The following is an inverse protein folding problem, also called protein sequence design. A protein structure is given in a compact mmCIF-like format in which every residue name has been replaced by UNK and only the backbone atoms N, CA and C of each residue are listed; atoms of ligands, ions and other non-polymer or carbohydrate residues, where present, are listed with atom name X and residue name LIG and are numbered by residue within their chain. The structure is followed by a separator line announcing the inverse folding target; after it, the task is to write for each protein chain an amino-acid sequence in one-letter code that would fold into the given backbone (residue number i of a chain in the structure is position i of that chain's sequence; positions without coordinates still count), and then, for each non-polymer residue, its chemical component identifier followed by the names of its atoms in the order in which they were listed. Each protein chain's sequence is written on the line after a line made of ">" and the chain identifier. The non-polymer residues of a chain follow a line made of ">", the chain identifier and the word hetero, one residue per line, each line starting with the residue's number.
data_IF_805101234876
#
_entry.id   IF_805101234876
#
_cell.length_a   1.000
_cell.length_b   1.000
_cell.length_c   1.000
_cell.angle_alpha   90.00
_cell.angle_beta   90.00
_cell.angle_gamma   90.00
#
_symmetry.space_group_name_H-M   'P 1'
#
loop_
_entity.id
_entity.type
_entity.pdbx_description
1 polymer ?
#
# COMPACT_ATOMS: atom_id res chain seq x y z
N UNK A 1 13.83 -19.55 7.23
CA UNK A 1 14.65 -18.68 7.53
C UNK A 1 15.72 -18.88 8.21
N UNK A 2 16.09 -19.56 8.85
CA UNK A 2 17.58 -20.10 9.11
C UNK A 2 18.46 -20.41 7.86
N UNK A 3 18.36 -20.66 6.79
CA UNK A 3 18.53 -20.16 5.28
C UNK A 3 19.56 -19.09 4.93
N UNK A 4 18.51 -18.18 5.22
CA UNK A 4 19.28 -16.20 4.78
C UNK A 4 20.35 -15.99 5.60
N UNK A 5 19.69 -16.89 7.78
CA UNK A 5 20.86 -16.20 8.33
C UNK A 5 22.43 -16.66 7.72
N UNK A 6 22.41 -18.14 7.67
CA UNK A 6 23.89 -18.51 7.24
C UNK A 6 24.12 -18.39 5.64
N UNK A 7 23.14 -17.77 5.35
CA UNK A 7 23.79 -17.58 3.39
C UNK A 7 25.26 -17.13 3.26
N UNK A 8 26.12 -18.02 2.34
CA UNK A 8 27.66 -17.30 2.17
C UNK A 8 27.35 -16.41 1.40
N UNK A 9 26.10 -16.23 0.38
CA UNK A 9 26.06 -14.64 -0.33
C UNK A 9 25.60 -13.44 0.90
N UNK A 10 25.49 -13.86 1.76
CA UNK A 10 24.77 -12.28 2.61
C UNK A 10 25.98 -11.32 2.60
N UNK A 11 25.63 -10.24 2.38
CA UNK A 11 26.24 -8.76 2.59
C UNK A 11 26.62 -9.04 4.27
N UNK A 12 27.71 -9.16 4.97
CA UNK A 12 28.18 -9.02 6.55
C UNK A 12 29.33 -7.80 6.75
N UNK A 13 29.71 -6.95 5.55
CA UNK A 13 30.69 -6.13 5.68
C UNK A 13 30.14 -5.42 4.68
N UNK A 14 30.53 -3.66 5.05
CA UNK A 14 30.50 -2.75 4.01
C UNK A 14 31.38 -3.21 2.91
N UNK A 15 30.48 -2.93 1.74
CA UNK A 15 31.30 -3.01 0.54
C UNK A 15 30.99 -1.58 -0.45
N UNK A 16 32.52 -1.50 -0.74
CA UNK A 16 32.83 -0.05 -2.06
C UNK A 16 32.59 -0.71 -3.32
N UNK A 17 31.61 -0.13 -4.28
CA UNK A 17 31.74 -0.46 -5.37
C UNK A 17 32.83 0.17 -6.54
N UNK A 18 33.74 -0.09 -7.13
CA UNK A 18 34.61 0.41 -8.22
C UNK A 18 33.59 0.57 -9.80
N UNK A 19 33.20 1.94 -9.23
CA UNK A 19 32.48 2.53 -10.89
C UNK A 19 33.31 1.77 -12.22
N UNK A 20 34.48 1.89 -12.32
CA UNK A 20 35.17 1.81 -13.78
C UNK A 20 35.55 -0.01 -13.84
N UNK A 21 34.59 -0.48 -13.02
CA UNK A 21 35.12 -2.42 -12.85
C UNK A 21 33.73 -2.92 -12.81
N UNK A 22 33.12 -2.30 -11.66
CA UNK A 22 31.43 -2.63 -11.55
C UNK A 22 31.83 -3.53 -10.01
N UNK A 23 33.22 -4.12 -9.88
CA UNK A 23 33.27 -4.80 -8.71
C UNK A 23 33.19 -4.59 -7.61
N UNK A 24 33.00 -5.09 -6.19
CA UNK A 24 32.80 -4.44 -4.82
C UNK A 24 33.80 -4.92 -4.18
N UNK A 25 34.34 -4.44 -3.28
CA UNK A 25 35.35 -4.28 -2.72
C UNK A 25 35.35 -4.12 -0.99
N UNK A 26 35.51 -4.97 0.07
CA UNK A 26 35.17 -4.93 1.47
C UNK A 26 36.02 -3.59 2.08
N UNK A 27 35.29 -2.60 2.57
CA UNK A 27 36.31 -1.56 3.18
C UNK A 27 35.31 -1.65 4.77
N UNK A 28 36.13 -0.82 5.96
CA UNK A 28 35.82 -0.42 7.34
C UNK A 28 34.57 0.25 6.83
N UNK A 29 33.77 -0.12 8.02
CA UNK A 29 32.21 0.93 8.51
C UNK A 29 32.84 2.53 8.78
N UNK A 30 33.88 2.96 9.25
CA UNK A 30 34.81 4.49 9.87
C UNK A 30 34.79 5.01 8.31
N UNK A 31 35.66 4.43 7.11
CA UNK A 31 35.82 4.16 5.44
C UNK A 31 34.63 4.36 4.84
N UNK A 32 33.70 3.79 5.00
CA UNK A 32 32.36 3.73 4.76
C UNK A 32 31.35 5.27 4.65
N UNK A 33 31.43 5.51 6.19
CA UNK A 33 30.92 6.16 6.87
C UNK A 33 31.51 7.93 6.67
N UNK A 34 32.75 8.08 6.72
CA UNK A 34 33.27 9.13 6.43
C UNK A 34 33.53 9.46 4.51
N UNK A 35 33.53 8.93 3.71
CA UNK A 35 33.31 8.99 2.25
C UNK A 35 32.09 9.21 1.86
N UNK A 36 30.84 8.11 2.58
CA UNK A 36 29.19 8.46 2.37
C UNK A 36 29.25 9.94 2.75
N UNK A 37 29.56 10.33 3.96
CA UNK A 37 29.32 11.67 4.44
C UNK A 37 29.94 13.05 3.42
N UNK A 38 31.19 12.85 3.39
CA UNK A 38 31.38 13.40 2.80
C UNK A 38 31.11 13.87 1.43
N UNK A 39 30.84 12.73 0.70
CA UNK A 39 30.44 13.18 -0.57
C UNK A 39 28.55 13.52 -0.44
N UNK A 40 28.18 13.32 0.19
CA UNK A 40 26.45 13.70 0.51
C UNK A 40 26.63 15.38 1.26
N UNK A 41 27.54 16.05 1.86
CA UNK A 41 27.49 17.03 2.03
C UNK A 41 28.17 18.28 0.75
N UNK A 42 29.08 17.40 -0.58
CA UNK A 42 29.62 18.18 -1.55
C UNK A 42 27.78 18.26 -2.44
N UNK A 43 27.33 17.13 -2.52
CA UNK A 43 26.03 16.80 -2.81
C UNK A 43 25.22 18.06 -2.56
N UNK A 44 24.74 18.34 -1.35
CA UNK A 44 24.03 19.18 -0.79
C UNK A 44 24.37 20.21 -0.78
N UNK A 45 25.80 20.82 -0.83
CA UNK A 45 26.39 22.08 -0.80
C UNK A 45 25.89 22.78 -2.11
N UNK A 46 26.02 21.56 -3.29
CA UNK A 46 25.90 22.10 -4.67
C UNK A 46 24.86 22.09 -5.16
N UNK A 47 23.68 21.60 -5.20
CA UNK A 47 22.54 21.15 -5.56
C UNK A 47 20.95 21.51 -3.91
N UNK A 48 21.29 21.60 -3.23
CA UNK A 48 20.46 21.77 -1.95
C UNK A 48 20.24 20.57 -1.03
N UNK A 49 19.22 20.68 -0.10
CA UNK A 49 19.07 19.55 0.44
C UNK A 49 17.97 18.79 -0.43
N UNK A 50 17.12 19.21 -0.87
CA UNK A 50 15.68 18.76 -1.92
C UNK A 50 16.87 17.79 -3.19
N UNK A 51 18.30 17.86 -2.90
CA UNK A 51 18.37 16.38 -4.02
C UNK A 51 19.06 15.24 -3.11
N UNK A 52 18.57 15.11 -2.44
CA UNK A 52 18.90 13.69 -1.43
C UNK A 52 17.22 12.93 -1.37
N UNK A 53 17.14 11.70 -2.11
CA UNK A 53 16.31 10.44 -1.60
C UNK A 53 16.59 9.64 -1.29
N UNK A 54 15.30 8.94 -0.82
CA UNK A 54 15.28 7.70 -0.06
C UNK A 54 13.82 6.32 -0.25
N UNK A 55 14.64 5.80 -0.71
CA UNK A 55 13.59 4.32 -1.06
C UNK A 55 13.53 3.67 0.03
N UNK A 56 12.29 3.21 0.59
CA UNK A 56 12.23 2.22 2.00
C UNK A 56 11.34 1.00 1.35
N UNK A 57 11.89 -0.10 1.67
CA UNK A 57 11.16 -1.22 1.09
C UNK A 57 10.03 -2.20 2.63
N UNK A 58 9.47 -3.09 1.91
CA UNK A 58 8.68 -3.37 2.76
C UNK A 58 9.05 -4.20 3.99
N UNK A 59 10.19 -4.80 4.08
CA UNK A 59 11.15 -5.66 5.13
C UNK A 59 11.44 -4.08 6.29
N UNK A 60 11.85 -2.67 5.74
CA UNK A 60 11.97 -2.05 6.22
C UNK A 60 10.68 -1.63 7.69
N UNK A 61 9.67 -1.44 6.83
CA UNK A 61 8.62 -1.70 7.45
C UNK A 61 7.80 -1.83 8.65
N UNK A 62 8.45 -3.16 8.69
CA UNK A 62 8.52 -4.52 9.91
C UNK A 62 9.59 -4.03 11.12
N UNK A 63 10.59 -2.86 10.97
CA UNK A 63 11.13 -2.42 11.96
C UNK A 63 11.09 -1.07 12.49
N UNK A 64 10.93 -1.28 13.90
CA UNK A 64 10.11 0.47 14.44
C UNK A 64 11.80 0.94 14.39
N UNK A 65 12.79 0.72 14.41
CA UNK A 65 14.15 1.45 14.57
C UNK A 65 14.39 2.16 13.26
N UNK A 66 14.43 1.17 12.51
CA UNK A 66 14.08 1.59 10.78
C UNK A 66 13.78 3.00 10.42
N UNK A 67 12.47 2.62 10.91
CA UNK A 67 11.24 3.74 10.16
C UNK A 67 11.49 4.97 11.15
N UNK A 68 11.51 4.80 12.09
CA UNK A 68 11.77 6.29 12.86
C UNK A 68 13.01 6.97 12.68
N UNK A 69 14.22 6.23 11.92
CA UNK A 69 15.72 6.45 12.08
C UNK A 69 15.61 7.10 10.47
N UNK A 70 15.06 6.44 9.48
CA UNK A 70 15.58 6.84 8.38
C UNK A 70 14.04 8.26 7.96
N UNK A 71 13.59 8.30 8.70
CA UNK A 71 12.47 9.36 8.90
C UNK A 71 13.31 10.34 9.41
N UNK A 72 13.83 10.16 10.70
CA UNK A 72 14.25 11.66 11.06
C UNK A 72 15.56 12.22 10.32
N UNK A 73 16.16 10.89 9.65
CA UNK A 73 17.26 11.46 8.78
C UNK A 73 16.39 12.58 7.71
N UNK A 74 15.38 12.03 6.95
CA UNK A 74 14.77 12.88 5.74
C UNK A 74 13.98 14.00 6.63
N UNK A 75 13.89 14.03 7.41
CA UNK A 75 13.67 15.29 7.84
C UNK A 75 13.78 16.08 8.20
N UNK A 76 14.93 15.55 9.46
CA UNK A 76 16.55 16.19 9.58
C UNK A 76 17.59 17.30 8.33
N UNK A 77 17.33 16.35 7.12
CA UNK A 77 17.70 16.97 6.16
C UNK A 77 16.62 18.39 5.48
N UNK A 78 15.16 18.44 5.59
CA UNK A 78 14.00 18.80 5.08
C UNK A 78 13.95 18.25 3.69
N UNK A 79 14.46 17.36 2.84
CA UNK A 79 14.11 16.81 1.70
C UNK A 79 12.45 16.09 2.06
N UNK A 80 11.64 16.44 0.41
CA UNK A 80 10.62 15.68 0.65
C UNK A 80 10.64 14.20 -0.09
N UNK A 81 11.89 14.04 -0.39
CA UNK A 81 11.91 12.98 -1.67
C UNK A 81 12.22 11.30 -0.48
N UNK A 82 10.95 11.02 0.06
CA UNK A 82 10.91 9.93 0.52
C UNK A 82 9.68 9.26 0.09
N UNK A 83 10.12 7.83 -0.79
CA UNK A 83 9.40 7.00 -0.99
C UNK A 83 9.32 5.55 -0.44
N UNK A 84 8.41 4.72 -0.66
CA UNK A 84 8.12 3.79 -0.03
C UNK A 84 7.10 2.55 -0.95
N UNK A 85 7.52 1.30 -0.46
CA UNK A 85 6.92 0.17 -1.22
C UNK A 85 5.16 0.47 -1.61
N UNK A 86 4.77 1.09 -0.21
CA UNK A 86 3.65 1.73 -0.51
C UNK A 86 2.43 2.07 -1.36
N UNK A 87 2.94 2.94 -2.12
CA UNK A 87 2.90 3.48 -3.32
C UNK A 87 2.32 2.46 -4.52
N UNK A 88 3.51 1.08 -4.81
CA UNK A 88 2.78 -0.13 -5.32
C UNK A 88 2.02 -0.90 -4.50
N UNK A 89 1.57 -0.99 -3.44
CA UNK A 89 0.86 -1.43 -2.91
C UNK A 89 -0.88 -1.14 -2.36
N UNK A 90 -0.55 0.12 -1.31
CA UNK A 90 -1.78 0.54 -0.24
C UNK A 90 -2.20 1.36 -0.46
N UNK A 91 -0.90 2.74 -0.84
CA UNK A 91 -1.33 3.70 -0.67
C UNK A 91 -3.03 4.43 -0.87
N UNK A 92 -3.12 3.47 -2.36
CA UNK A 92 -4.50 4.21 -2.81
C UNK A 92 -5.92 4.20 -1.37
N UNK A 93 -5.42 2.82 -0.81
CA UNK A 93 -6.30 2.74 0.24
C UNK A 93 -5.79 3.48 1.17
N UNK A 94 -5.03 3.90 2.04
CA UNK A 94 -4.66 5.02 2.59
C UNK A 94 -5.43 6.51 2.68
N UNK A 95 -5.01 6.81 0.99
CA UNK A 95 -5.38 8.33 0.16
C UNK A 95 -7.33 7.95 0.59
N UNK A 96 -7.70 6.92 0.24
CA UNK A 96 -9.36 6.89 0.83
C UNK A 96 -9.66 6.76 1.67
N UNK A 97 -9.01 6.07 2.88
CA UNK A 97 -9.29 6.87 4.42
C UNK A 97 -8.79 7.94 4.87
N UNK A 98 -7.80 8.70 4.60
CA UNK A 98 -7.78 10.00 4.78
C UNK A 98 -8.84 11.21 4.10
N UNK A 99 -9.91 10.56 2.89
CA UNK A 99 -10.78 10.99 2.61
C UNK A 99 -12.06 11.20 3.30
N UNK A 100 -12.29 9.68 3.45
CA UNK A 100 -13.58 9.34 4.35
C UNK A 100 -13.08 9.34 5.88
N UNK A 101 -12.38 9.34 6.65
CA UNK A 101 -12.20 9.49 8.38
C UNK A 101 -11.10 10.28 8.94
N UNK A 102 -10.69 11.21 7.69
CA UNK A 102 -9.40 12.27 7.79
C UNK A 102 -8.04 11.72 8.42
N UNK A 103 -7.59 10.13 8.63
CA UNK A 103 -6.54 10.02 8.74
C UNK A 103 -6.49 8.66 8.09
N UNK A 104 -5.31 8.33 6.82
CA UNK A 104 -5.07 7.42 6.15
C UNK A 104 -4.43 6.09 7.20
N UNK A 105 -4.68 6.50 8.23
CA UNK A 105 -3.64 5.01 8.97
C UNK A 105 -4.94 4.49 9.65
N UNK A 106 -6.57 5.55 9.55
CA UNK A 106 -8.02 4.32 9.85
C UNK A 106 -8.35 3.39 8.78
N UNK A 107 -8.26 2.59 8.45
CA UNK A 107 -8.31 1.12 7.91
C UNK A 107 -9.17 0.13 8.84
N UNK A 108 -10.71 0.19 7.86
CA UNK A 108 -11.86 -0.86 8.60
C UNK A 108 -10.88 -2.23 8.24
N UNK A 109 -10.83 -3.25 8.73
CA UNK A 109 -10.39 -4.68 9.28
C UNK A 109 -12.01 -5.52 8.95
N UNK A 110 -11.94 -6.20 8.04
CA UNK A 110 -13.15 -7.52 8.55
C UNK A 110 -13.19 -8.38 9.39
N UNK A 111 -14.36 -8.03 10.09
CA UNK A 111 -14.38 -8.91 11.27
C UNK A 111 -15.06 -10.54 11.25
N UNK A 112 -14.18 -11.32 10.66
CA UNK A 112 -14.10 -13.08 9.90
C UNK A 112 -15.15 -13.87 11.47
N UNK A 113 -14.57 -13.08 12.27
CA UNK A 113 -15.19 -14.51 13.39
C UNK A 113 -16.54 -14.31 13.73
N UNK A 114 -17.02 -13.43 13.32
CA UNK A 114 -18.45 -13.08 13.28
C UNK A 114 -19.31 -12.12 11.82
N UNK A 115 -18.47 -12.54 10.69
CA UNK A 115 -19.38 -11.89 9.55
C UNK A 115 -20.41 -13.01 9.06
N UNK A 116 -21.41 -12.71 8.14
CA UNK A 116 -22.25 -13.94 7.61
C UNK A 116 -21.99 -13.63 6.17
N UNK A 117 -21.42 -12.71 5.88
CA UNK A 117 -21.11 -12.46 4.05
C UNK A 117 -20.11 -11.77 4.34
N UNK A 118 -19.27 -12.43 3.35
CA UNK A 118 -17.65 -11.52 2.67
C UNK A 118 -17.59 -11.36 1.44
N UNK A 119 -17.89 -9.68 0.69
CA UNK A 119 -17.38 -9.72 -0.32
C UNK A 119 -15.50 -9.78 -0.33
N UNK A 120 -14.89 -10.03 -1.05
CA UNK A 120 -13.63 -10.11 -1.72
C UNK A 120 -13.89 -9.58 -2.93
N UNK A 121 -12.66 -8.20 -2.82
CA UNK A 121 -12.72 -7.42 -4.51
C UNK A 121 -11.07 -7.29 -4.60
N UNK A 122 -10.64 -8.34 -5.73
CA UNK A 122 -9.27 -8.29 -6.27
C UNK A 122 -8.30 -8.63 -4.98
N UNK A 123 -8.93 -9.41 -4.21
CA UNK A 123 -7.95 -9.69 -2.87
C UNK A 123 -7.76 -11.64 -3.29
N UNK A 124 -6.41 -11.91 -2.70
CA UNK A 124 -6.14 -13.00 -2.83
C UNK A 124 -5.65 -14.14 -1.65
N UNK A 125 -5.97 -13.53 0.00
CA UNK A 125 -5.30 -14.62 0.72
C UNK A 125 -4.98 -15.78 0.49
N UNK A 126 -5.45 -16.67 0.55
CA UNK A 126 -5.05 -17.85 0.26
C UNK A 126 -3.19 -17.88 0.19
N UNK A 127 -2.78 -16.92 -1.05
CA UNK A 127 -1.50 -16.09 -1.06
C UNK A 127 -0.90 -15.59 -0.12
N UNK A 128 -1.68 -14.00 0.00
CA UNK A 128 -0.97 -13.16 0.47
C UNK A 128 -1.19 -13.28 1.97
N UNK A 129 -2.07 -14.51 2.21
CA UNK A 129 -2.30 -14.56 3.92
C UNK A 129 -2.63 -13.66 4.59
N UNK A 130 -3.92 -12.95 3.71
CA UNK A 130 -4.66 -12.06 4.51
C UNK A 130 -4.14 -10.35 4.85
N UNK A 131 -3.08 -9.95 3.71
CA UNK A 131 -2.64 -8.82 3.65
C UNK A 131 -3.46 -7.22 5.02
N UNK A 132 -3.14 -7.00 5.73
CA UNK A 132 -4.02 -5.60 5.97
C UNK A 132 -4.95 -6.67 7.31
N UNK A 133 -5.44 -7.91 6.49
CA UNK A 133 -6.25 -8.74 7.75
C UNK A 133 -6.28 -8.77 8.69
N UNK A 134 -4.52 -8.85 9.45
CA UNK A 134 -4.66 -9.26 10.96
C UNK A 134 -4.99 -10.83 10.87
N UNK A 135 -5.42 -11.49 10.29
CA UNK A 135 -5.94 -12.78 10.19
C UNK A 135 -4.86 -13.94 10.33
N UNK A 136 -4.41 -14.53 11.48
CA UNK A 136 -4.22 -15.97 11.54
C UNK A 136 -4.46 -17.07 11.46
N UNK A 137 -4.23 -17.79 10.04
CA UNK A 137 -4.67 -19.16 9.87
C UNK A 137 -6.11 -18.58 9.00
N UNK A 138 -5.91 -17.96 7.81
CA UNK A 138 -6.82 -17.07 7.18
C UNK A 138 -7.81 -18.28 7.05
N UNK A 139 -6.93 -19.45 5.56
CA UNK A 139 -7.82 -20.39 4.96
C UNK A 139 -8.99 -20.90 6.45
N UNK A 140 -8.41 -21.61 7.41
CA UNK A 140 -9.52 -21.62 8.48
C UNK A 140 -11.02 -20.61 8.52
N UNK A 141 -10.54 -19.32 8.53
CA UNK A 141 -10.81 -18.63 9.29
C UNK A 141 -12.31 -17.81 8.25
N UNK A 142 -11.94 -18.28 6.83
CA UNK A 142 -12.64 -18.16 5.57
C UNK A 142 -13.90 -18.85 5.49
N UNK A 143 -12.96 -20.78 5.67
CA UNK A 143 -13.87 -21.32 5.75
C UNK A 143 -14.39 -21.52 6.89
N UNK A 144 -14.87 -21.04 8.44
CA UNK A 144 -15.27 -20.87 9.43
C UNK A 144 -16.38 -20.66 8.78
N UNK A 145 -16.82 -19.42 7.93
CA UNK A 145 -17.83 -18.55 7.89
C UNK A 145 -18.83 -19.31 6.72
N UNK A 146 -18.28 -20.22 6.05
CA UNK A 146 -18.96 -20.65 5.44
C UNK A 146 -19.69 -22.38 6.34
N UNK A 147 -18.59 -22.95 7.21
CA UNK A 147 -19.50 -23.37 8.43
C UNK A 147 -20.42 -23.18 9.00
N UNK A 148 -20.59 -21.79 9.75
CA UNK A 148 -21.58 -20.83 10.48
C UNK A 148 -23.08 -20.38 9.39
N UNK A 149 -22.99 -21.31 8.70
CA UNK A 149 -23.52 -20.79 7.44
C UNK A 149 -23.94 -19.23 6.56
N UNK A 150 -22.55 -18.64 6.52
CA UNK A 150 -22.39 -17.76 5.91
C UNK A 150 -22.18 -17.66 4.17
N UNK A 151 -21.55 -16.95 3.75
CA UNK A 151 -21.24 -16.72 2.55
C UNK A 151 -19.91 -15.84 2.29
N UNK A 152 -18.93 -16.47 1.38
CA UNK A 152 -17.68 -15.68 0.93
C UNK A 152 -17.87 -15.87 -0.69
N UNK A 153 -17.96 -14.46 -1.17
CA UNK A 153 -17.88 -13.77 -2.61
C UNK A 153 -16.96 -13.90 -2.49
N UNK A 154 -15.74 -14.22 -3.90
CA UNK A 154 -14.48 -13.68 -4.99
C UNK A 154 -15.06 -12.95 -5.59
N UNK A 155 -14.72 -11.59 -6.01
CA UNK A 155 -14.67 -11.11 -7.51
C UNK A 155 -13.38 -10.61 -7.62
N UNK A 156 -13.06 -11.29 -8.68
CA UNK A 156 -11.59 -11.74 -9.48
C UNK A 156 -11.59 -12.26 -11.04
N UNK A 157 -10.91 -11.30 -11.85
CA UNK A 157 -11.10 -11.30 -13.03
C UNK A 157 -10.44 -12.96 -13.38
N UNK A 158 -9.90 -13.75 -12.51
CA UNK A 158 -9.08 -15.33 -12.34
C UNK A 158 -9.95 -15.37 -11.68
N UNK A 159 -9.74 -17.50 -11.54
CA UNK A 159 -10.32 -17.92 -9.95
C UNK A 159 -9.06 -18.58 -9.95
N UNK A 160 -9.00 -17.85 -9.17
CA UNK A 160 -7.61 -17.11 -8.09
C UNK A 160 -7.57 -18.38 -7.02
N UNK A 161 -6.27 -18.72 -6.23
CA UNK A 161 -6.45 -19.64 -5.08
C UNK A 161 -7.48 -19.62 -4.14
N UNK A 162 -8.03 -18.50 -3.62
CA UNK A 162 -9.08 -18.55 -2.66
C UNK A 162 -10.38 -18.39 -3.68
N UNK A 163 -10.58 -18.31 -5.02
CA UNK A 163 -11.65 -18.16 -5.62
C UNK A 163 -12.21 -19.29 -6.06
N UNK A 164 -11.24 -20.63 -5.87
CA UNK A 164 -11.75 -21.67 -5.95
C UNK A 164 -12.31 -22.48 -5.19
N UNK A 165 -12.26 -21.90 -3.65
CA UNK A 165 -12.80 -22.52 -2.57
C UNK A 165 -14.28 -21.70 -2.31
N UNK A 166 -14.83 -20.74 -2.95
CA UNK A 166 -16.08 -19.95 -2.51
C UNK A 166 -16.62 -19.71 -3.78
N UNK A 167 -17.35 -18.99 -3.80
CA UNK A 167 -18.31 -18.38 -4.51
C UNK A 167 -17.62 -16.65 -5.52
N UNK A 168 -17.38 -17.36 -7.12
CA UNK A 168 -16.20 -16.65 -7.99
C UNK A 168 -17.50 -15.85 -8.82
N UNK A 169 -17.17 -14.45 -8.97
CA UNK A 169 -17.83 -13.77 -9.67
C UNK A 169 -16.67 -12.77 -10.65
N UNK A 170 -16.50 -13.48 -11.90
CA UNK A 170 -15.57 -12.68 -12.90
C UNK A 170 -16.02 -11.64 -13.10
N UNK A 171 -14.56 -10.61 -13.28
CA UNK A 171 -15.46 -9.37 -13.69
C UNK A 171 -14.51 -9.01 -14.46
N UNK A 172 -14.12 -8.40 -14.94
CA UNK A 172 -13.46 -7.52 -16.40
C UNK A 172 -12.37 -7.09 -15.20
N UNK A 173 -11.05 -6.78 -15.80
CA UNK A 173 -9.37 -6.10 -14.90
C UNK A 173 -9.96 -4.36 -15.00
N UNK A 174 -9.55 -3.87 -14.12
CA UNK A 174 -10.25 -2.36 -13.87
C UNK A 174 -11.57 -1.79 -14.21
N UNK A 175 -12.39 -2.78 -13.94
CA UNK A 175 -13.70 -2.41 -14.22
C UNK A 175 -14.33 -2.27 -12.75
N UNK A 176 -13.57 -2.63 -11.22
CA UNK A 176 -14.37 -2.69 -9.95
C UNK A 176 -14.89 -1.51 -9.47
N UNK A 177 -14.49 -0.31 -10.12
CA UNK A 177 -15.23 1.26 -9.86
C UNK A 177 -16.92 0.80 -10.30
N UNK A 178 -17.23 0.60 -11.43
CA UNK A 178 -18.35 0.30 -12.10
C UNK A 178 -19.39 -0.50 -10.97
N UNK A 179 -18.65 -1.95 -11.23
CA UNK A 179 -19.49 -3.04 -10.15
C UNK A 179 -19.95 -2.05 -8.79
N UNK A 180 -19.13 -1.63 -8.20
CA UNK A 180 -19.38 -1.12 -7.27
C UNK A 180 -20.20 0.26 -6.83
N UNK A 181 -20.18 0.93 -7.43
CA UNK A 181 -21.23 2.06 -8.03
C UNK A 181 -22.36 1.41 -8.30
N UNK A 182 -22.46 0.38 -9.23
CA UNK A 182 -23.75 -0.38 -9.93
C UNK A 182 -24.44 -0.89 -8.45
N UNK A 183 -23.55 -1.51 -7.54
CA UNK A 183 -24.17 -2.08 -6.44
C UNK A 183 -24.80 -1.03 -4.98
N UNK A 184 -24.06 0.36 -5.14
CA UNK A 184 -24.43 1.36 -4.35
C UNK A 184 -25.68 2.04 -5.11
N UNK A 185 -25.79 2.13 -6.89
CA UNK A 185 -27.02 2.21 -7.44
C UNK A 185 -28.52 1.45 -6.52
N UNK A 186 -28.29 -0.23 -6.83
CA UNK A 186 -29.12 -0.73 -6.67
C UNK A 186 -29.63 -0.75 -4.73
N UNK A 187 -28.42 -0.30 -4.25
CA UNK A 187 -28.96 0.12 -2.64
C UNK A 187 -29.95 0.92 -2.86
N UNK A 188 -29.59 2.14 -3.36
CA UNK A 188 -30.39 3.36 -3.40
C UNK A 188 -31.44 2.95 -4.30
N UNK A 189 -31.92 2.54 -5.57
CA UNK A 189 -33.08 2.40 -5.75
C UNK A 189 -33.78 1.52 -5.48
N UNK A 190 -33.62 0.43 -4.74
CA UNK A 190 -34.41 -0.51 -3.90
C UNK A 190 -34.59 -0.31 -2.65
N UNK A 191 -34.13 1.25 -2.07
CA UNK A 191 -33.97 1.52 -0.73
C UNK A 191 -33.53 0.65 0.23
N UNK A 192 -32.16 -0.33 0.31
CA UNK A 192 -31.63 -1.32 0.79
C UNK A 192 -30.80 -0.33 1.77
N UNK A 193 -30.36 1.10 1.94
CA UNK A 193 -29.44 1.66 2.33
C UNK A 193 -30.30 2.10 3.93
N UNK A 194 -29.24 2.22 4.56
CA UNK A 194 -29.22 2.29 5.80
C UNK A 194 -29.20 4.07 6.10
N UNK A 195 -30.83 4.87 5.69
CA UNK A 195 -30.64 6.17 5.24
C UNK A 195 -30.41 6.65 7.23
N UNK A 196 -30.98 5.81 8.34
CA UNK A 196 -30.89 6.50 9.50
C UNK A 196 -29.43 6.60 10.17
N UNK A 197 -28.17 5.38 9.81
CA UNK A 197 -27.15 5.49 10.43
C UNK A 197 -26.30 6.49 9.56
N UNK A 198 -26.67 6.72 8.09
CA UNK A 198 -26.25 7.48 7.04
C UNK A 198 -26.20 9.00 7.17
N UNK A 199 -27.82 9.48 7.79
CA UNK A 199 -28.20 10.43 8.26
C UNK A 199 -27.53 10.87 9.31
N UNK A 200 -26.87 9.96 10.82
CA UNK A 200 -26.41 10.22 11.78
C UNK A 200 -25.02 10.57 11.60
N UNK A 201 -24.15 9.68 10.41
CA UNK A 201 -23.24 9.13 11.12
C UNK A 201 -21.88 10.10 9.85
N UNK A 202 -22.55 10.64 8.81
CA UNK A 202 -21.88 10.70 7.61
C UNK A 202 -22.16 12.42 6.80
N UNK A 203 -21.62 13.12 6.27
CA UNK A 203 -21.80 14.22 5.85
C UNK A 203 -21.18 13.44 4.01
N UNK A 204 -22.18 14.40 3.03
CA UNK A 204 -22.44 14.04 1.72
C UNK A 204 -23.11 13.20 0.99
N UNK A 205 -23.51 12.17 1.98
CA UNK A 205 -24.13 11.44 1.52
C UNK A 205 -25.08 11.33 -0.08
N UNK A 206 -26.00 12.47 0.37
CA UNK A 206 -27.03 12.83 -0.77
C UNK A 206 -26.15 12.66 -2.14
N UNK A 207 -25.00 13.67 -2.01
CA UNK A 207 -24.39 13.25 -3.51
C UNK A 207 -23.94 11.85 -3.92
N UNK A 208 -23.04 11.24 -2.68
CA UNK A 208 -22.84 9.42 -3.39
C UNK A 208 -23.97 9.42 -4.06
N UNK A 209 -25.48 9.49 -3.24
CA UNK A 209 -26.47 9.03 -3.67
C UNK A 209 -27.07 9.35 -5.41
N UNK A 210 -26.63 10.79 -5.20
CA UNK A 210 -27.49 11.18 -6.78
C UNK A 210 -26.46 10.32 -7.60
N UNK A 211 -25.21 10.72 -7.49
CA UNK A 211 -24.08 10.41 -8.42
C UNK A 211 -23.93 8.39 -8.76
N UNK A 212 -24.42 7.62 -7.77
CA UNK A 212 -24.85 6.30 -7.40
C UNK A 212 -25.95 5.91 -8.29
N UNK A 213 -26.64 6.86 -8.64
CA UNK A 213 -28.12 6.07 -9.73
C UNK A 213 -28.06 6.78 -11.09
N UNK A 214 -26.67 7.53 -11.39
CA UNK A 214 -26.27 7.04 -12.76
C UNK A 214 -25.19 5.76 -13.58
N UNK A 215 -25.65 4.95 -12.45
CA UNK A 215 -24.63 3.87 -12.82
C UNK A 215 -25.31 2.28 -12.66
N UNK A 216 -26.70 1.99 -13.33
CA UNK A 216 -27.55 1.14 -12.97
C UNK A 216 -26.97 -0.15 -13.58
N UNK A 217 -27.01 -1.03 -13.38
CA UNK A 217 -26.89 -2.68 -13.33
C UNK A 217 -27.28 -2.74 -14.75
N UNK A 218 -28.03 -2.43 -15.21
CA UNK A 218 -28.11 -2.85 -17.08
C UNK A 218 -27.33 -1.89 -18.23
N UNK A 219 -26.94 -0.61 -17.74
CA UNK A 219 -25.81 0.04 -17.94
C UNK A 219 -24.08 -0.40 -17.91
N UNK A 220 -23.88 -0.72 -16.67
CA UNK A 220 -22.79 -1.21 -15.99
C UNK A 220 -22.33 -2.91 -16.79
N UNK A 221 -23.31 -3.41 -16.81
CA UNK A 221 -23.25 -5.11 -17.10
C UNK A 221 -22.08 -5.36 -18.15
N UNK A 222 -22.43 -4.31 -18.99
CA UNK A 222 -21.71 -4.73 -20.35
C UNK A 222 -20.27 -4.01 -20.33
N UNK A 223 -19.67 -3.61 -19.50
CA UNK A 223 -18.46 -2.75 -19.18
C UNK A 223 -18.05 -4.11 -18.02
N UNK A 224 -18.49 -3.83 -17.03
CA UNK A 224 -17.73 -4.75 -15.89
C UNK A 224 -18.13 -6.58 -16.30
N UNK A 225 -18.45 -7.27 -17.36
CA UNK A 225 -18.68 -8.47 -17.49
C UNK A 225 -19.42 -9.29 -16.46
N UNK A 226 -20.16 -8.38 -15.29
CA UNK A 226 -20.54 -8.62 -14.59
C UNK A 226 -22.70 -8.91 -15.05
N UNK A 227 -23.17 -9.87 -15.11
CA UNK A 227 -24.78 -9.81 -16.01
C UNK A 227 -25.28 -8.53 -14.65
N UNK A 228 -26.09 -8.32 -15.07
CA UNK A 228 -27.31 -7.04 -14.46
C UNK A 228 -28.16 -7.88 -13.00
N UNK A 229 -28.19 -8.94 -13.17
CA UNK A 229 -29.36 -9.48 -12.23
C UNK A 229 -28.05 -10.25 -11.24
N UNK A 230 -26.77 -10.29 -11.75
CA UNK A 230 -26.16 -10.80 -10.90
C UNK A 230 -25.39 -9.40 -9.42
N UNK A 231 -25.17 -8.65 -10.43
CA UNK A 231 -25.04 -7.22 -9.39
C UNK A 231 -26.19 -6.54 -8.78
N UNK A 232 -27.13 -7.27 -9.00
CA UNK A 232 -28.51 -6.66 -8.33
C UNK A 232 -29.07 -7.76 -6.97
N UNK A 233 -28.29 -9.11 -7.38
CA UNK A 233 -28.30 -10.15 -6.60
C UNK A 233 -26.86 -9.74 -5.16
N UNK A 234 -25.71 -9.45 -5.54
CA UNK A 234 -24.47 -8.88 -4.82
C UNK A 234 -25.47 -7.81 -3.68
N UNK A 235 -25.50 -6.91 -4.12
CA UNK A 235 -26.34 -5.72 -3.70
C UNK A 235 -27.57 -6.09 -2.80
N UNK A 236 -28.07 -7.05 -3.02
CA UNK A 236 -29.30 -7.46 -1.95
C UNK A 236 -29.03 -8.10 -1.16
N UNK A 237 -27.85 -9.54 -1.33
CA UNK A 237 -27.34 -9.94 -0.15
C UNK A 237 -26.48 -9.54 0.92
N UNK A 238 -25.83 -8.62 0.11
CA UNK A 238 -24.47 -7.93 1.05
C UNK A 238 -25.66 -6.65 1.87
N UNK A 239 -26.66 -6.00 1.68
CA UNK A 239 -28.00 -5.56 2.43
C UNK A 239 -28.72 -6.58 3.52
N UNK A 240 -28.93 -7.68 2.85
CA UNK A 240 -29.86 -8.27 3.64
C UNK A 240 -29.27 -9.71 4.94
N UNK A 241 -27.64 -9.21 4.56
CA UNK A 241 -27.12 -10.34 5.85
C UNK A 241 -27.26 -10.16 6.92
N UNK A 242 -27.42 -10.24 8.18
CA UNK A 242 -27.35 -10.13 9.42
C UNK A 242 -25.89 -9.31 9.46
N UNK A 243 -24.79 -9.54 9.05
CA UNK A 243 -23.28 -8.80 8.88
C UNK A 243 -22.84 -9.18 7.84
N UNK A 244 -21.99 -7.77 7.71
CA UNK A 244 -21.56 -7.78 6.07
C UNK A 244 -20.47 -7.66 6.42
N UNK A 245 -19.46 -8.13 5.39
CA UNK A 245 -18.32 -6.92 5.46
C UNK A 245 -17.73 -7.22 3.97
N UNK A 246 -16.65 -5.78 4.07
CA UNK A 246 -16.21 -5.89 2.45
C UNK A 246 -14.63 -5.53 2.48
N UNK A 247 -14.00 -6.24 1.47
CA UNK A 247 -12.40 -6.72 1.46
C UNK A 247 -12.32 -6.28 0.17
N UNK A 248 -11.56 -5.52 -0.06
CA UNK A 248 -10.91 -4.84 -1.56
C UNK A 248 -8.68 -4.90 -1.01
N UNK A 249 -8.56 -6.09 -2.34
CA UNK A 249 -6.35 -5.43 -1.44
C UNK A 249 -6.03 -5.11 -3.25
N UNK A 250 -4.90 -5.32 -3.60
CA UNK A 250 -3.56 -4.72 -4.35
C UNK A 250 -5.02 -5.13 -6.03
N UNK A 251 -5.56 -6.70 -6.17
CA UNK A 251 -6.32 -6.05 -7.63
C UNK A 251 -7.28 -5.42 -8.08
N UNK A 252 -7.76 -5.21 -6.82
CA UNK A 252 -8.89 -3.71 -6.97
C UNK A 252 -7.98 -2.28 -6.55
N UNK A 253 -7.34 -2.38 -5.54
CA UNK A 253 -6.74 -0.81 -5.22
C UNK A 253 -5.70 -0.14 -6.61
N UNK A 254 -4.97 -1.25 -7.03
CA UNK A 254 -4.10 -0.72 -8.14
C UNK A 254 -3.93 -0.54 -9.58
N UNK A 255 -5.64 -0.40 -9.79
CA UNK A 255 -6.02 0.05 -11.16
C UNK A 255 -6.45 1.37 -11.04
N UNK A 256 -6.36 1.97 -12.50
CA UNK A 256 -7.20 3.55 -12.81
C UNK A 256 -7.38 3.73 -12.22
N UNK A 257 -8.49 3.13 -10.93
CA UNK A 257 -9.38 4.06 -10.16
C UNK A 257 -9.13 3.62 -8.50
N UNK A 258 -8.12 2.96 -8.32
CA UNK A 258 -7.56 2.55 -7.38
C UNK A 258 -8.49 3.24 -5.50
N UNK A 259 -8.20 4.58 -5.69
CA UNK A 259 -8.45 5.25 -4.35
C UNK A 259 -10.16 5.31 -4.64
N UNK A 260 -10.65 5.50 -5.91
CA UNK A 260 -12.63 5.65 -5.90
C UNK A 260 -12.96 4.29 -5.48
N UNK A 261 -12.09 3.11 -5.70
CA UNK A 261 -12.34 1.68 -5.77
C UNK A 261 -12.69 1.01 -4.08
N UNK A 262 -11.28 1.65 -3.62
CA UNK A 262 -11.06 1.95 -1.99
C UNK A 262 -12.30 2.92 -0.84
N UNK A 263 -12.29 3.86 -1.58
CA UNK A 263 -13.82 4.61 -1.13
C UNK A 263 -15.04 3.97 -1.03
N UNK A 264 -15.32 3.06 -2.53
CA UNK A 264 -16.52 2.61 -2.60
C UNK A 264 -16.95 1.39 -1.96
N UNK A 265 -15.80 0.46 -1.67
CA UNK A 265 -15.73 -0.62 -0.94
C UNK A 265 -16.18 -0.24 0.66
N UNK A 266 -15.90 0.79 1.65
CA UNK A 266 -16.15 1.51 2.63
C UNK A 266 -17.69 2.41 2.37
N UNK A 267 -17.71 2.53 1.45
CA UNK A 267 -19.09 3.03 1.23
C UNK A 267 -20.15 1.82 1.40
N UNK A 268 -19.84 1.55 0.78
CA UNK A 268 -20.83 -0.27 0.56
C UNK A 268 -21.05 -0.69 2.21
N UNK A 269 -19.98 -0.47 3.33
CA UNK A 269 -20.34 -0.97 4.36
C UNK A 269 -20.84 0.07 5.13
N UNK A 270 -20.81 1.28 5.27
CA UNK A 270 -21.12 2.38 5.48
C UNK A 270 -22.68 2.84 5.01
N UNK A 271 -23.37 2.32 3.82
CA UNK A 271 -24.77 2.47 3.12
C UNK A 271 -25.64 0.92 3.74
N UNK A 272 -25.01 0.46 4.37
CA UNK A 272 -25.85 -1.16 4.75
C UNK A 272 -25.72 -1.10 5.99
N UNK A 273 -25.22 -0.23 7.00
CA UNK A 273 -24.88 -0.21 8.11
C UNK A 273 -23.36 -0.76 9.19
N UNK A 274 -22.96 -1.33 8.18
CA UNK A 274 -22.02 -2.70 8.66
C UNK A 274 -20.59 -1.91 8.93
N UNK A 275 -20.46 -0.65 8.73
CA UNK A 275 -18.82 -0.22 9.20
C UNK A 275 -19.37 0.50 10.72
N UNK A 276 -17.71 -0.09 11.45
CA UNK A 276 -17.52 -0.02 12.90
C UNK A 276 -18.47 -0.71 13.49
N UNK A 277 -19.22 -2.19 12.71
CA UNK A 277 -19.78 -2.78 13.87
C UNK A 277 -19.00 -4.22 13.75
N UNK A 278 -19.77 -5.28 14.65
CA UNK A 278 -19.27 -6.67 14.89
C UNK A 278 -19.50 -7.72 13.58
N UNK A 279 -18.44 -7.96 12.98
CA UNK A 279 -19.24 -8.69 11.76
C UNK A 279 -19.30 -8.02 10.35
N UNK A 280 -19.30 -6.84 10.97
CA UNK A 280 -18.64 -6.11 9.42
C UNK A 280 -17.17 -5.66 9.17
N UNK A 281 -16.79 -4.21 9.18
CA UNK A 281 -15.27 -3.79 9.05
C UNK A 281 -15.18 -2.86 10.67
N UNK A 282 -14.41 -3.65 10.92
CA UNK A 282 -14.05 -2.65 12.56
C UNK A 282 -12.70 -1.94 12.24
N UNK A 283 -12.12 -1.39 13.28
CA UNK A 283 -11.40 -0.44 13.01
C UNK A 283 -10.58 -1.02 14.14
N UNK A 284 -9.10 -1.49 13.88
CA UNK A 284 -8.21 -2.24 14.83
C UNK A 284 -7.87 -1.49 16.18
N UNK A 285 -7.54 -1.68 16.91
CA UNK A 285 -7.12 -1.27 18.55
C UNK A 285 -5.41 -1.90 18.72
N UNK A 286 -4.88 -1.20 18.14
CA UNK A 286 -3.40 -1.92 18.37
C UNK A 286 -3.05 -1.50 19.57
N UNK A 287 -1.87 -2.42 20.38
CA UNK A 287 -1.69 -2.09 22.00
C UNK A 287 -0.76 -0.29 21.59
N UNK A 288 -0.03 -0.14 20.94
CA UNK A 288 0.28 1.39 20.57
C UNK A 288 -0.82 1.69 19.92
N UNK A 289 -1.07 2.72 19.96
CA UNK A 289 -2.21 3.73 19.34
C UNK A 289 -1.70 4.07 17.81
N UNK A 290 -0.72 3.72 16.66
CA UNK A 290 0.35 4.00 16.05
C UNK A 290 -0.68 5.31 15.00
N UNK A 291 -2.10 5.55 15.03
CA UNK A 291 -2.90 6.53 14.48
C UNK A 291 -2.23 7.71 15.16
N UNK A 292 -2.05 7.72 16.54
CA UNK A 292 -2.08 8.46 17.28
C UNK A 292 -0.97 9.64 17.64
N UNK A 293 0.31 8.32 17.61
CA UNK A 293 1.55 8.37 17.31
C UNK A 293 1.79 9.11 15.90
N UNK A 294 1.24 8.97 14.93
CA UNK A 294 1.56 9.44 13.95
C UNK A 294 0.66 10.36 13.34
N UNK A 295 -0.16 11.20 14.22
CA UNK A 295 -0.54 12.72 14.35
C UNK A 295 -0.03 13.43 14.94
N UNK A 296 0.70 12.86 15.77
CA UNK A 296 1.22 13.68 17.13
C UNK A 296 3.31 13.97 16.52
N UNK A 297 3.14 13.08 15.83
CA UNK A 297 4.42 13.21 15.13
C UNK A 297 4.40 13.64 13.85
N UNK A 298 3.52 14.12 13.39
CA UNK A 298 3.10 14.83 11.95
C UNK A 298 3.23 13.61 10.80
N UNK A 299 3.36 12.57 11.18
CA UNK A 299 3.39 11.70 10.04
C UNK A 299 1.77 10.73 9.34
N UNK A 300 0.62 11.26 9.81
CA UNK A 300 -0.58 11.37 9.29
C UNK A 300 -1.02 12.15 8.62
N UNK A 301 -0.09 11.41 6.97
CA UNK A 301 -0.51 13.19 6.07
C UNK A 301 -1.08 12.29 5.09
N UNK A 302 -1.99 13.08 4.41
CA UNK A 302 -2.31 13.23 2.93
C UNK A 302 -1.84 14.61 2.46
N UNK A 303 -1.70 14.77 1.48
CA UNK A 303 -0.81 16.12 0.10
C UNK A 303 -0.58 17.01 1.29
N UNK A 304 0.46 17.01 2.18
CA UNK A 304 0.94 17.86 2.62
C UNK A 304 2.48 18.33 2.06
N UNK A 305 2.54 17.41 1.37
CA UNK A 305 3.89 17.59 0.35
C UNK A 305 3.24 17.16 -1.14
N UNK A 306 4.21 17.35 -1.76
CA UNK A 306 3.61 17.23 -3.33
C UNK A 306 5.18 16.35 -3.79
N UNK A 307 5.05 15.74 -4.88
CA UNK A 307 6.23 15.56 -5.93
C UNK A 307 6.58 16.84 -7.02
N UNK A 308 7.98 17.19 -6.75
CA UNK A 308 8.05 17.58 -7.99
C UNK A 308 7.24 17.83 -9.15
N UNK A 309 7.75 16.62 -10.02
CA UNK A 309 6.82 16.20 -10.95
C UNK A 309 5.26 16.08 -10.73
N UNK A 310 4.47 16.51 -11.40
CA UNK A 310 3.49 16.00 -11.64
C UNK A 310 2.57 16.86 -10.57
N UNK A 311 3.42 16.90 -9.48
CA UNK A 311 2.48 17.65 -8.28
C UNK A 311 1.32 16.58 -7.26
N UNK A 312 1.83 15.51 -7.48
CA UNK A 312 1.25 14.31 -6.59
C UNK A 312 1.60 14.50 -5.23
N UNK A 313 0.28 14.21 -4.68
CA UNK A 313 0.44 14.13 -2.94
C UNK A 313 1.14 12.88 -2.33
N UNK A 314 1.38 13.48 -1.28
CA UNK A 314 2.13 12.44 -0.42
C UNK A 314 0.89 11.78 0.17
N UNK A 315 1.27 10.49 0.69
CA UNK A 315 0.40 9.84 1.37
C UNK A 315 1.51 8.83 2.69
N UNK A 316 1.02 9.21 4.15
CA UNK A 316 2.07 9.22 5.16
C UNK A 316 3.24 9.34 4.87
N UNK A 317 3.48 11.30 4.00
CA UNK A 317 4.40 11.15 3.70
C UNK A 317 5.86 10.40 2.83
N UNK A 318 4.66 9.35 1.93
CA UNK A 318 6.11 9.15 1.24
C UNK A 318 5.04 9.60 -0.55
N UNK A 319 6.04 9.81 -1.24
CA UNK A 319 5.46 10.19 -2.88
C UNK A 319 5.58 8.91 -3.30
N UNK A 320 4.93 9.08 -4.90
CA UNK A 320 5.21 7.99 -5.69
C UNK A 320 6.67 7.09 -6.58
N UNK A 321 6.40 6.06 -6.03
CA UNK A 321 7.82 5.49 -6.12
C UNK A 321 7.82 5.27 -7.74
N UNK A 322 6.37 5.24 -8.72
CA UNK A 322 6.44 5.55 -9.90
C UNK A 322 7.56 6.63 -10.11
N UNK A 323 7.46 7.68 -10.03
CA UNK A 323 8.66 8.83 -10.73
C UNK A 323 9.85 8.65 -9.72
N UNK A 324 10.48 7.77 -9.44
CA UNK A 324 11.88 7.74 -8.85
C UNK A 324 12.78 8.06 -10.37
N UNK A 325 12.65 7.55 -11.53
CA UNK A 325 13.61 7.36 -12.60
C UNK A 325 13.30 8.98 -13.14
N UNK A 326 12.27 9.64 -13.31
CA UNK A 326 12.55 10.50 -14.04
C UNK A 326 12.57 11.54 -12.51
N UNK A 327 12.29 11.32 -11.36
CA UNK A 327 12.91 12.35 -10.63
C UNK A 327 14.46 12.76 -10.42
N UNK A 328 14.98 11.36 -11.27
CA UNK A 328 16.69 11.18 -10.53
C UNK A 328 17.21 12.17 -12.17
N UNK A 329 16.29 11.75 -13.42
CA UNK A 329 16.75 12.15 -14.74
C UNK A 329 16.56 13.43 -15.57
N UNK A 330 15.41 14.05 -14.83
CA UNK A 330 14.28 15.35 -15.06
C UNK A 330 15.37 16.73 -14.26
N UNK A 331 15.94 17.23 -15.05
CA UNK A 331 17.30 18.46 -14.46
C UNK A 331 15.98 19.52 -13.57
N UNK A 332 16.66 20.63 -12.87
CA UNK A 332 15.83 21.36 -12.12
C UNK A 332 16.23 21.22 -11.01
N UNK A 333 15.62 22.36 -9.66
CA UNK A 333 15.50 22.55 -8.58
C UNK A 333 14.99 21.26 -7.98
N UNK A 334 15.66 20.20 -7.08
CA UNK A 334 15.00 19.20 -6.19
C UNK A 334 15.30 18.06 -6.87
N UNK A 335 16.33 18.32 -8.17
CA UNK A 335 16.35 16.76 -8.85
C UNK A 335 16.98 15.52 -8.28
N UNK A 336 16.60 14.91 -7.89
CA UNK A 336 17.50 13.74 -6.55
C UNK A 336 18.99 13.77 -7.42
N UNK A 337 20.17 13.94 -6.58
CA UNK A 337 21.27 13.62 -7.11
C UNK A 337 22.36 12.36 -5.97
N UNK A 338 21.05 12.63 -4.80
CA UNK A 338 22.53 11.10 -3.90
C UNK A 338 20.81 10.69 -3.24
N UNK A 339 20.99 9.48 -3.59
CA UNK A 339 20.05 8.50 -3.50
C UNK A 339 20.20 6.99 -2.36
N UNK A 340 19.49 7.07 -1.47
CA UNK A 340 19.60 5.68 -0.38
C UNK A 340 18.21 4.86 -0.55
N UNK A 341 18.61 3.47 -0.73
CA UNK A 341 17.69 2.44 -0.63
C UNK A 341 18.27 1.33 0.29
N UNK A 342 16.57 1.26 1.54
CA UNK A 342 16.82 0.09 2.40
C UNK A 342 15.66 -0.82 2.11
N UNK A 343 16.59 -1.88 2.59
CA UNK A 343 15.16 -3.33 2.51
C UNK A 343 13.97 -3.65 1.16
N UNK A 344 14.86 -3.06 -0.02
CA UNK A 344 14.06 -3.02 -1.19
C UNK A 344 14.44 -3.44 -2.51
N UNK A 345 14.08 -3.71 -3.50
CA UNK A 345 14.36 -3.79 -4.60
C UNK A 345 13.45 -3.08 -5.98
N UNK A 346 13.42 -1.89 -6.02
CA UNK A 346 12.56 -0.80 -6.99
C UNK A 346 12.89 -1.05 -7.99
N UNK A 347 14.16 -1.92 -8.82
CA UNK A 347 14.31 -1.98 -10.03
C UNK A 347 13.01 -3.28 -10.72
N UNK A 348 13.05 -3.95 -9.55
CA UNK A 348 12.27 -5.12 -9.84
C UNK A 348 10.76 -4.95 -9.62
N UNK A 349 10.53 -3.90 -8.04
CA UNK A 349 9.17 -4.09 -8.16
C UNK A 349 8.51 -2.73 -8.38
N UNK A 350 9.31 -1.52 -8.69
CA UNK A 350 8.80 -0.29 -8.98
C UNK A 350 8.21 -0.65 -10.85
N UNK A 351 7.12 -0.11 -11.12
CA UNK A 351 7.14 0.49 -12.46
C UNK A 351 8.46 0.95 -13.58
N UNK A 352 8.88 0.19 -14.84
CA UNK A 352 10.10 1.09 -15.76
C UNK A 352 11.63 0.44 -14.97
N UNK A 353 11.68 -0.73 -14.41
CA UNK A 353 12.86 -1.09 -14.13
C UNK A 353 13.73 -0.75 -14.67
N UNK A 354 13.78 -0.60 -16.10
CA UNK A 354 15.18 -0.31 -17.26
C UNK A 354 15.26 0.72 -16.90
N UNK A 355 14.55 1.99 -16.79
CA UNK A 355 14.36 3.13 -17.05
C UNK A 355 14.88 3.99 -15.73
N UNK A 356 14.47 2.81 -14.23
CA UNK A 356 15.20 3.37 -13.10
C UNK A 356 16.60 3.00 -12.69
N UNK A 357 16.67 1.65 -13.19
CA UNK A 357 18.16 0.99 -13.57
C UNK A 357 19.64 2.08 -13.91
N UNK A 358 19.05 3.35 -15.55
CA UNK A 358 19.95 3.85 -15.86
C UNK A 358 19.84 5.01 -14.93
N UNK A 359 18.97 5.55 -14.65
CA UNK A 359 19.10 6.47 -13.37
C UNK A 359 20.14 6.64 -12.17
N UNK A 360 19.93 5.41 -11.66
CA UNK A 360 20.42 4.89 -10.39
C UNK A 360 22.34 5.21 -11.03
N UNK A 361 22.52 4.58 -11.93
CA UNK A 361 24.00 4.63 -12.89
C UNK A 361 24.00 6.09 -12.48
N UNK A 362 23.22 7.26 -12.86
CA UNK A 362 23.35 8.93 -13.17
C UNK A 362 24.16 9.60 -11.84
N UNK A 363 23.33 8.81 -10.41
CA UNK A 363 23.71 9.62 -9.49
C UNK A 363 24.77 10.24 -9.15
N UNK A 364 24.90 11.06 -7.96
CA UNK A 364 26.44 11.42 -7.62
C UNK A 364 26.97 10.46 -6.48
N UNK A 365 25.60 9.89 -5.64
CA UNK A 365 25.96 9.28 -4.64
C UNK A 365 24.65 8.35 -4.77
N UNK A 366 25.18 6.87 -4.58
CA UNK A 366 23.74 5.89 -4.58
C UNK A 366 24.16 5.02 -2.80
N UNK A 367 23.52 5.00 -2.02
CA UNK A 367 23.93 3.94 -0.82
C UNK A 367 22.64 2.84 -0.71
N UNK A 368 22.66 1.88 -0.38
CA UNK A 368 22.14 0.92 -0.20
C UNK A 368 22.23 0.39 1.14
N UNK A 369 21.30 -0.08 1.93
CA UNK A 369 21.38 -0.74 3.10
C UNK A 369 20.77 -1.89 2.53
N UNK A 370 20.94 -3.42 2.83
CA UNK A 370 20.62 -4.87 2.08
C UNK A 370 21.68 -5.60 2.62
N UNK A 371 20.49 -6.84 2.74
CA UNK A 371 21.33 -8.38 3.19
C UNK A 371 22.08 -9.17 2.24
N UNK A 372 21.57 -8.47 0.45
CA UNK A 372 22.05 -9.13 -0.49
C UNK A 372 22.84 -8.22 -1.47
N UNK A 373 23.46 -8.26 -2.37
CA UNK A 373 23.61 -8.11 -3.71
C UNK A 373 22.39 -7.64 -4.54
N UNK A 374 21.50 -7.23 -5.55
CA UNK A 374 20.35 -7.22 -5.98
C UNK A 374 20.58 -6.53 -7.36
N UNK A 375 20.06 -6.34 -8.14
CA UNK A 375 19.57 -5.99 -9.48
C UNK A 375 19.49 -4.18 -8.84
N UNK A 376 18.88 -4.16 -8.15
CA UNK A 376 19.03 -2.75 -7.30
C UNK A 376 19.67 -1.98 -6.75
N UNK A 377 20.88 -2.62 -6.01
CA UNK A 377 21.94 -1.98 -5.50
C UNK A 377 23.24 -2.74 -5.66
N UNK A 378 23.27 -2.90 -7.07
CA UNK A 378 24.47 -3.58 -7.42
C UNK A 378 24.63 -2.10 -7.98
N UNK A 379 23.99 -1.21 -8.36
CA UNK A 379 24.43 0.19 -8.97
C UNK A 379 24.93 1.04 -7.65
N UNK A 380 24.92 0.59 -6.59
CA UNK A 380 25.08 1.50 -5.31
C UNK A 380 26.57 1.13 -5.20
N UNK A 381 27.21 3.13 -4.78
CA UNK A 381 28.82 2.93 -4.61
C UNK A 381 28.79 2.70 -3.29
N UNK A 382 28.00 2.21 -2.31
CA UNK A 382 28.25 1.43 -0.95
C UNK A 382 26.89 0.54 -0.89
N UNK A 383 26.84 -0.52 -0.52
CA UNK A 383 26.14 -1.52 0.19
C UNK A 383 26.77 -2.02 1.29
N UNK A 384 25.87 -1.54 2.82
CA UNK A 384 25.76 -1.44 3.94
C UNK A 384 24.83 -2.56 4.51
N UNK A 385 25.58 -3.73 4.90
CA UNK A 385 24.64 -4.66 5.66
C UNK A 385 24.00 -4.50 6.60
N UNK A 386 22.91 -4.93 6.75
CA UNK A 386 21.65 -4.69 8.06
C UNK A 386 21.52 -6.38 8.45
N UNK A 387 20.75 -6.15 9.58
CA UNK A 387 21.10 -6.90 10.45
C UNK A 387 19.74 -7.66 10.02
N UNK A 388 19.05 -9.26 9.91
CA UNK A 388 18.16 -10.05 9.96
C UNK A 388 16.91 -9.18 11.03
N UNK A 389 15.36 -10.01 10.79
CA UNK A 389 14.65 -9.94 11.82
C UNK A 389 15.12 -10.69 13.36
N UNK A 390 16.15 -12.13 12.67
CA UNK A 390 16.28 -12.61 14.21
C UNK A 390 17.70 -12.02 14.54
N UNK A 391 18.73 -10.79 14.27
CA UNK A 391 19.52 -10.43 15.37
C UNK A 391 18.96 -9.09 15.46
N UNK A 392 17.85 -8.65 15.99
CA UNK A 392 17.45 -7.24 16.04
C UNK A 392 16.11 -7.69 17.17
N UNK A 393 16.01 -7.07 17.89
CA UNK A 393 15.31 -6.33 19.01
C UNK A 393 13.82 -5.47 17.77
N UNK A 394 13.02 -6.00 18.11
CA UNK A 394 11.32 -5.59 17.25
C UNK A 394 10.58 -5.22 17.85
N UNK A 395 9.36 -4.32 18.00
CA UNK A 395 8.53 -4.30 18.35
C UNK A 395 7.07 -4.91 17.58
N UNK A 396 6.46 -5.59 17.69
CA UNK A 396 5.25 -5.72 16.94
C UNK A 396 4.53 -4.82 16.53
N UNK A 397 4.48 -4.03 15.91
CA UNK A 397 3.31 -2.99 15.73
C UNK A 397 2.19 -3.22 14.65
#
# INVERSE_FOLDING_TARGET
>A
MTDVQNDPDRVIHPLRRDRATGEFERVSWEAAIADIGARLRRTIAATGPNSVGWYFGNPGAFSYSHALWVKGFMEGLGSPHYYTASSQDVANRFAASALLYGSPALVPIPDLHRTSFLLMVGANPFVSHGSVLTAPKIKEQLHGIVERGGRVVVVDPRRSETARHFEHVPVRPDTDAWMLLSMLCVLVEEHLADEASLARETTGWARVRELALGFPPEETAARTGVPADELRRLARDLAGADRAAVYGRTGSCLGRFGTLVSFLLDTLMLATGNLDRAGGGVFGLPAIALDEVAQQAGLDTYGKVRSRLGGFPDVLGALPASLLAEEMTTPGDGQIRAFFTSAGNPVLSCPDGPALEQALEGLDLYVSLDIYVNETNRHADYILPSTTWLERDDLPI
#
